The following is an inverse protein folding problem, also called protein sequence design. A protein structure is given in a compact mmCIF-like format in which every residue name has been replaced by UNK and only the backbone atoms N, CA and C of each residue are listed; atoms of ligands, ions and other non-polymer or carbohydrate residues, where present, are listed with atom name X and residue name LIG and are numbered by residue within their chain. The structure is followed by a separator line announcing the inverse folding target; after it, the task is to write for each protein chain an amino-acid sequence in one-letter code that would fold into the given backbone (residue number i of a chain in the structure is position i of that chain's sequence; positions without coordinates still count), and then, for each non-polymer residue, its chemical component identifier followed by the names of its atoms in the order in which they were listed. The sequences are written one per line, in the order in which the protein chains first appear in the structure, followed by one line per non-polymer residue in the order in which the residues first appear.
data_IF_856360320974
#
_entry.id   IF_856360320974
#
_cell.length_a   1.000
_cell.length_b   1.000
_cell.length_c   1.000
_cell.angle_alpha   90.00
_cell.angle_beta   90.00
_cell.angle_gamma   90.00
#
_symmetry.space_group_name_H-M   'P 1'
#
loop_
_entity.id
_entity.type
_entity.pdbx_description
1 polymer ?
#
# COMPACT_ATOMS: atom_id res chain seq x y z
N UNK A 1 9.82 -3.37 11.06
CA UNK A 1 9.90 -4.27 9.99
C UNK A 1 10.13 -4.29 8.48
N UNK A 2 11.56 -4.96 8.20
CA UNK A 2 11.99 -4.29 6.78
C UNK A 2 11.59 -5.43 5.42
N UNK A 3 10.95 -4.61 4.49
CA UNK A 3 10.25 -5.69 3.12
C UNK A 3 11.51 -5.14 2.09
N UNK A 4 11.76 -6.48 1.34
CA UNK A 4 12.51 -5.85 0.49
C UNK A 4 12.07 -6.33 -0.77
N UNK A 5 11.35 -5.91 -1.80
CA UNK A 5 10.85 -6.13 -3.40
C UNK A 5 12.02 -5.78 -4.53
N UNK A 6 11.47 -6.66 -5.40
CA UNK A 6 12.29 -5.62 -6.66
C UNK A 6 11.27 -5.90 -7.80
N UNK A 7 11.55 -5.31 -8.83
CA UNK A 7 11.02 -4.85 -10.20
C UNK A 7 12.06 -4.90 -11.31
N UNK A 8 11.63 -5.05 -12.54
CA UNK A 8 12.00 -4.68 -13.79
C UNK A 8 11.33 -4.07 -14.77
N UNK A 9 11.82 -2.44 -14.98
CA UNK A 9 10.85 -1.66 -16.11
C UNK A 9 11.43 -1.27 -17.13
N UNK A 10 11.22 -1.98 -18.75
CA UNK A 10 11.12 -2.07 -19.63
C UNK A 10 12.03 -0.38 -20.48
N UNK A 11 12.71 0.51 -19.40
CA UNK A 11 13.27 1.46 -19.71
C UNK A 11 14.36 1.70 -19.83
N UNK A 12 14.95 2.71 -20.18
CA UNK A 12 16.10 3.08 -19.56
C UNK A 12 16.37 3.82 -18.72
N UNK A 13 17.69 3.58 -17.73
CA UNK A 13 18.34 3.87 -16.86
C UNK A 13 17.60 5.37 -16.03
N UNK A 14 18.09 6.34 -16.73
CA UNK A 14 17.95 7.50 -16.24
C UNK A 14 16.63 8.14 -16.48
N UNK A 15 15.93 7.44 -17.57
CA UNK A 15 14.32 7.91 -17.20
C UNK A 15 13.33 7.61 -16.48
N UNK A 16 14.31 6.05 -16.05
CA UNK A 16 13.56 5.40 -14.38
C UNK A 16 14.06 5.93 -13.39
N UNK A 17 15.07 6.82 -13.55
CA UNK A 17 15.63 7.64 -12.32
C UNK A 17 14.91 8.63 -11.71
N UNK A 18 15.01 9.83 -13.22
CA UNK A 18 13.99 10.47 -12.87
C UNK A 18 12.51 10.75 -12.59
N UNK A 19 11.79 9.32 -12.78
CA UNK A 19 10.38 9.06 -12.77
C UNK A 19 10.40 8.67 -11.74
N UNK A 20 11.20 8.49 -10.81
CA UNK A 20 11.32 7.56 -9.09
C UNK A 20 11.65 8.91 -8.36
N UNK A 21 12.10 10.06 -8.60
CA UNK A 21 12.50 10.91 -8.03
C UNK A 21 11.28 12.05 -8.27
N UNK A 22 10.71 11.81 -8.89
CA UNK A 22 9.33 13.24 -8.98
C UNK A 22 8.21 12.16 -8.14
N UNK A 23 8.23 12.85 -6.78
CA UNK A 23 7.34 12.21 -5.93
C UNK A 23 5.60 12.33 -6.06
N UNK A 24 4.91 13.51 -6.90
CA UNK A 24 3.67 12.88 -7.61
C UNK A 24 3.40 11.86 -8.72
N UNK A 25 4.56 11.60 -9.28
CA UNK A 25 4.71 10.72 -10.82
C UNK A 25 4.80 9.64 -10.08
N UNK A 26 5.31 9.51 -9.21
CA UNK A 26 5.80 8.06 -8.17
C UNK A 26 3.97 7.67 -7.65
N UNK A 27 3.48 8.99 -7.09
CA UNK A 27 2.04 8.63 -6.27
C UNK A 27 0.98 8.82 -7.44
N UNK A 28 1.17 8.94 -8.61
CA UNK A 28 0.07 8.66 -9.90
C UNK A 28 0.32 7.10 -10.26
N UNK A 29 1.20 6.48 -10.31
CA UNK A 29 1.74 5.31 -10.60
C UNK A 29 1.35 4.69 -9.35
N UNK A 30 1.45 4.55 -8.17
CA UNK A 30 0.82 3.80 -7.09
C UNK A 30 -1.07 3.36 -6.96
N UNK A 31 -1.07 2.15 -6.94
CA UNK A 31 -2.76 2.18 -6.92
C UNK A 31 -2.83 2.78 -5.50
N UNK A 32 -4.37 3.32 -5.81
CA UNK A 32 -4.80 3.96 -4.56
C UNK A 32 -4.24 5.25 -3.67
N UNK A 33 -3.07 5.42 -3.80
CA UNK A 33 -2.63 6.29 -3.82
C UNK A 33 -3.19 8.15 -4.45
N UNK A 34 -3.32 9.13 -3.57
CA UNK A 34 -3.53 10.43 -4.12
C UNK A 34 -2.78 11.81 -3.53
N UNK A 35 -2.29 12.46 -4.17
CA UNK A 35 -0.98 13.13 -3.65
C UNK A 35 -1.64 15.06 -4.31
N UNK A 36 -1.55 15.86 -3.04
CA UNK A 36 -1.30 16.86 -3.42
C UNK A 36 -0.14 17.77 -3.24
N UNK A 37 0.16 18.75 -3.76
CA UNK A 37 1.57 19.38 -3.70
C UNK A 37 1.49 20.10 -2.49
N UNK A 38 2.15 19.56 -1.77
CA UNK A 38 2.56 20.32 -0.21
C UNK A 38 3.87 21.61 -0.29
N UNK A 39 3.87 22.71 0.67
CA UNK A 39 5.04 22.91 0.86
C UNK A 39 6.57 22.52 0.96
N UNK A 40 7.33 23.29 1.02
CA UNK A 40 8.88 22.89 0.88
C UNK A 40 9.32 21.04 0.97
N UNK A 41 8.68 21.03 -0.16
CA UNK A 41 9.01 19.61 -0.98
C UNK A 41 8.52 18.31 0.33
N UNK A 42 7.68 18.90 0.84
CA UNK A 42 6.21 17.77 1.82
C UNK A 42 5.68 17.77 0.78
N UNK A 43 4.92 16.68 0.90
CA UNK A 43 3.41 16.52 -0.52
C UNK A 43 2.59 15.79 0.76
N UNK A 44 1.62 16.43 0.67
CA UNK A 44 0.12 15.54 1.42
C UNK A 44 -0.21 15.01 0.87
N UNK A 45 -0.62 13.24 1.04
CA UNK A 45 -1.59 12.55 0.95
C UNK A 45 -2.32 11.65 1.36
N UNK A 46 -3.02 10.63 0.44
CA UNK A 46 -3.75 9.53 0.60
C UNK A 46 -3.68 8.63 0.45
N UNK A 47 -3.53 7.16 1.17
CA UNK A 47 -3.32 6.02 0.49
C UNK A 47 -4.81 5.21 0.50
N UNK A 48 -5.30 4.88 -0.17
CA UNK A 48 -6.33 3.56 0.14
C UNK A 48 -5.93 2.32 -0.35
N UNK A 49 -5.85 1.01 1.29
CA UNK A 49 -5.68 -0.20 -0.05
C UNK A 49 -6.64 -1.17 1.31
N UNK A 50 -6.33 -2.03 0.27
CA UNK A 50 -7.86 -3.11 0.61
C UNK A 50 -7.08 -4.68 0.89
N UNK A 51 -7.35 -4.98 1.97
CA UNK A 51 -6.59 -5.71 2.81
C UNK A 51 -7.29 -7.06 2.79
N UNK A 52 -7.49 -7.97 2.47
CA UNK A 52 -8.92 -8.94 2.82
C UNK A 52 -10.22 -8.52 3.02
N UNK A 53 -10.56 -8.24 3.59
CA UNK A 53 -11.91 -7.74 3.56
C UNK A 53 -12.12 -6.03 4.29
N UNK A 54 -11.21 -6.26 4.89
CA UNK A 54 -10.70 -4.76 5.58
C UNK A 54 -10.26 -3.76 4.32
N UNK A 55 -10.60 -2.01 4.24
CA UNK A 55 -10.09 -1.48 3.71
C UNK A 55 -9.34 -0.97 4.63
N UNK A 56 -7.99 -0.24 4.13
CA UNK A 56 -7.53 0.71 4.92
C UNK A 56 -6.99 1.88 4.50
N UNK A 57 -7.08 3.14 5.16
CA UNK A 57 -7.25 4.60 4.59
C UNK A 57 -6.26 5.39 5.44
N UNK A 58 -5.33 5.44 4.89
CA UNK A 58 -4.49 6.53 5.28
C UNK A 58 -4.21 7.90 5.04
N UNK A 59 -3.90 9.08 5.50
CA UNK A 59 -4.06 10.41 5.23
C UNK A 59 -2.29 10.81 6.32
N UNK A 60 -1.62 11.41 5.16
CA UNK A 60 -0.57 11.81 5.70
C UNK A 60 0.51 12.75 4.56
N UNK A 61 1.69 12.26 5.06
CA UNK A 61 2.52 12.84 3.97
C UNK A 61 3.57 12.38 3.68
N UNK A 62 4.63 12.51 2.09
CA UNK A 62 5.43 12.19 2.11
C UNK A 62 6.77 13.04 1.28
N UNK A 63 7.62 12.61 1.57
CA UNK A 63 9.20 13.56 0.88
C UNK A 63 10.08 12.68 0.82
N UNK A 64 11.00 13.47 -0.24
CA UNK A 64 11.94 12.49 -0.75
C UNK A 64 13.07 13.29 0.44
N UNK A 65 14.05 12.01 1.14
CA UNK A 65 14.97 12.40 2.03
C UNK A 65 16.29 12.67 1.69
N UNK A 66 16.86 11.97 0.99
CA UNK A 66 18.20 11.66 0.41
C UNK A 66 18.59 11.08 -0.97
N UNK A 67 19.41 11.55 -1.82
CA UNK A 67 19.50 11.29 -3.59
C UNK A 67 21.00 11.01 -3.08
N UNK A 68 21.35 9.88 -3.82
CA UNK A 68 22.51 9.97 -4.45
C UNK A 68 22.68 9.33 -5.89
N UNK A 69 23.09 10.50 -6.52
CA UNK A 69 22.88 10.73 -7.93
C UNK A 69 24.14 9.63 -8.64
N UNK A 70 25.03 9.12 -7.95
CA UNK A 70 26.41 8.67 -8.69
C UNK A 70 25.51 7.12 -8.40
N UNK A 71 25.15 6.88 -7.10
CA UNK A 71 25.01 5.36 -6.76
C UNK A 71 23.47 5.16 -8.07
N UNK A 72 22.80 5.83 -7.90
CA UNK A 72 21.04 5.74 -8.14
C UNK A 72 20.75 5.39 -7.29
N UNK A 73 20.72 5.77 -6.07
CA UNK A 73 19.98 6.00 -4.75
C UNK A 73 19.41 6.84 -3.88
N UNK A 74 18.00 7.07 -3.89
CA UNK A 74 16.88 7.58 -3.67
C UNK A 74 16.24 7.51 -2.27
N UNK A 75 16.40 8.03 -1.07
CA UNK A 75 15.46 7.19 -0.18
C UNK A 75 14.04 8.53 0.32
N UNK A 76 13.13 7.99 0.36
CA UNK A 76 12.00 8.58 0.64
C UNK A 76 11.34 8.59 2.39
N UNK A 77 10.83 9.40 2.96
CA UNK A 77 9.73 8.94 4.12
C UNK A 77 8.43 9.34 4.21
N UNK A 78 7.75 8.55 4.59
CA UNK A 78 6.46 8.53 4.11
C UNK A 78 5.93 8.32 6.01
N UNK A 79 4.57 8.82 6.18
CA UNK A 79 3.61 8.44 7.32
C UNK A 79 2.41 9.14 7.08
N UNK A 80 1.53 8.41 7.88
CA UNK A 80 0.19 8.60 7.74
C UNK A 80 -0.77 7.87 8.85
N UNK A 81 -1.35 8.20 9.19
CA UNK A 81 -2.71 7.61 10.15
C UNK A 81 -4.04 7.63 9.61
N UNK A 82 -4.66 6.73 9.98
CA UNK A 82 -6.17 6.49 9.23
C UNK A 82 -6.75 5.77 10.73
N UNK A 83 -8.21 5.12 10.61
CA UNK A 83 -8.89 4.10 11.86
C UNK A 83 -8.29 2.77 12.10
N UNK A 84 -7.67 2.29 11.07
CA UNK A 84 -6.79 1.57 11.30
C UNK A 84 -5.99 1.64 11.97
N UNK A 85 -4.97 2.83 12.65
CA UNK A 85 -4.04 3.17 12.93
C UNK A 85 -2.98 4.04 12.08
N UNK A 86 -1.67 3.98 12.64
CA UNK A 86 -0.41 4.70 12.08
C UNK A 86 0.52 3.81 11.21
N UNK A 87 0.92 3.80 10.27
CA UNK A 87 1.99 3.52 9.56
C UNK A 87 2.88 4.65 8.98
N UNK A 88 4.59 4.22 9.09
CA UNK A 88 5.30 5.28 8.94
C UNK A 88 6.84 4.50 8.60
N UNK A 89 7.03 5.03 7.06
CA UNK A 89 8.39 4.10 6.29
C UNK A 89 9.57 5.27 6.08
N UNK A 90 10.68 4.43 6.02
CA UNK A 90 11.82 5.40 4.88
C UNK A 90 11.73 3.93 3.99
N UNK A 91 11.64 4.43 2.92
CA UNK A 91 11.82 3.32 1.35
C UNK A 91 12.96 3.91 0.79
N UNK A 92 13.61 3.05 0.77
CA UNK A 92 15.04 3.30 -0.44
C UNK A 92 14.77 2.65 -1.85
N UNK A 93 15.51 3.27 -2.47
CA UNK A 93 14.78 2.68 -4.23
C UNK A 93 16.33 3.16 -5.18
N UNK A 94 17.05 1.73 -4.98
CA UNK A 94 18.44 1.34 -5.93
C UNK A 94 18.08 0.82 -7.12
N UNK A 95 18.17 2.20 -8.16
CA UNK A 95 17.98 1.71 -9.80
C UNK A 95 19.70 1.11 -10.34
N UNK A 96 19.69 0.07 -11.18
CA UNK A 96 21.07 -0.35 -11.66
C UNK A 96 20.38 -0.81 -13.34
N UNK A 97 21.67 -0.51 -14.00
CA UNK A 97 20.76 -1.58 -15.72
C UNK A 97 20.71 -3.02 -15.27
N UNK A 98 20.12 -3.08 -16.50
CA UNK A 98 20.39 -4.64 -16.42
C UNK A 98 19.88 -5.46 -17.86
N UNK A 99 20.10 -5.86 -18.73
CA UNK A 99 19.69 -6.44 -20.22
C UNK A 99 18.29 -6.20 -20.57
N UNK A 100 17.43 -5.22 -21.52
CA UNK A 100 16.33 -5.44 -21.19
C UNK A 100 15.76 -3.99 -20.25
N UNK A 101 16.11 -3.40 -19.79
CA UNK A 101 15.41 -2.41 -18.94
C UNK A 101 16.31 -1.71 -17.43
N UNK A 102 15.38 -1.43 -16.76
CA UNK A 102 15.88 -1.17 -15.97
C UNK A 102 15.84 -1.57 -14.27
N UNK A 103 16.43 -2.38 -13.61
CA UNK A 103 16.35 -3.16 -12.24
C UNK A 103 15.80 -2.09 -11.21
N UNK A 104 14.67 -2.02 -10.26
CA UNK A 104 14.49 -1.11 -9.04
C UNK A 104 14.85 -2.25 -8.27
N UNK A 105 15.12 -1.78 -6.98
CA UNK A 105 15.40 -2.90 -5.40
C UNK A 105 14.83 -1.93 -4.90
N UNK A 106 13.92 -2.12 -3.88
CA UNK A 106 12.56 -1.41 -3.12
C UNK A 106 13.50 -1.72 -1.62
N UNK A 107 14.03 -1.12 -0.80
CA UNK A 107 14.07 -1.45 0.80
C UNK A 107 12.93 -1.02 1.43
N UNK A 108 12.08 -1.31 2.46
CA UNK A 108 11.47 0.17 2.86
C UNK A 108 11.49 -0.72 4.72
N UNK A 109 11.61 -0.05 5.56
CA UNK A 109 11.71 0.19 6.73
C UNK A 109 10.30 0.52 7.64
N UNK A 110 9.47 -0.70 7.76
CA UNK A 110 8.46 -0.05 7.69
C UNK A 110 8.11 -0.26 9.65
N UNK A 111 7.51 1.27 9.80
CA UNK A 111 6.39 0.60 11.17
C UNK A 111 4.97 0.75 10.99
N UNK A 112 4.37 0.44 11.62
CA UNK A 112 2.81 -0.16 11.89
C UNK A 112 2.08 0.16 13.23
N UNK A 113 1.47 0.75 13.31
CA UNK A 113 0.71 0.60 14.90
C UNK A 113 -0.79 0.19 14.81
N UNK A 114 -1.88 0.17 15.81
CA UNK A 114 -2.99 -0.30 15.49
C UNK A 114 -3.44 -1.30 14.97
N UNK A 115 -4.56 -1.43 14.55
CA UNK A 115 -5.05 -2.55 14.05
C UNK A 115 -4.22 -3.38 12.72
N UNK A 116 -3.80 -2.17 11.78
CA UNK A 116 -2.94 -2.84 10.87
C UNK A 116 -1.80 -3.97 11.36
N UNK A 117 -0.87 -3.59 12.20
CA UNK A 117 -0.21 -4.26 13.05
C UNK A 117 -0.41 -5.92 13.05
N UNK A 118 -1.74 -5.74 13.54
CA UNK A 118 -2.33 -7.22 13.60
C UNK A 118 -2.42 -8.23 12.56
N UNK A 119 -2.18 -7.66 11.68
CA UNK A 119 -2.44 -8.40 10.34
C UNK A 119 -1.33 -9.48 10.00
N UNK A 120 -0.05 -9.16 10.72
CA UNK A 120 1.06 -9.22 10.56
C UNK A 120 1.95 -9.61 9.19
N UNK A 121 3.55 -10.32 9.62
CA UNK A 121 4.69 -10.19 8.54
C UNK A 121 4.03 -10.64 7.50
N UNK A 122 3.34 -11.77 6.91
CA UNK A 122 3.65 -12.18 5.69
C UNK A 122 2.43 -11.19 5.15
N UNK A 123 1.51 -10.82 5.84
CA UNK A 123 0.05 -10.63 4.82
C UNK A 123 0.82 -9.18 4.66
N UNK A 124 1.79 -8.35 4.98
CA UNK A 124 1.92 -6.81 5.17
C UNK A 124 3.07 -7.13 3.63
N UNK A 125 3.85 -8.38 3.64
CA UNK A 125 4.83 -8.67 2.94
C UNK A 125 3.96 -9.24 1.24
N UNK A 126 2.92 -9.90 1.49
CA UNK A 126 2.16 -9.91 0.24
C UNK A 126 1.70 -8.80 -0.41
N UNK A 127 0.63 -7.91 0.43
CA UNK A 127 0.16 -6.47 -0.35
C UNK A 127 1.60 -5.72 -0.49
N UNK A 128 2.43 -5.79 -0.06
CA UNK A 128 3.66 -4.95 -0.93
C UNK A 128 4.06 -5.35 -2.24
N UNK A 129 4.08 -6.82 -2.20
CA UNK A 129 4.37 -7.28 -3.46
C UNK A 129 3.65 -6.88 -4.41
N UNK A 130 2.55 -6.84 -4.58
CA UNK A 130 1.16 -6.58 -5.15
C UNK A 130 1.41 -5.26 -5.35
N UNK A 131 1.51 -4.56 -4.53
CA UNK A 131 1.15 -3.06 -4.69
C UNK A 131 2.82 -3.04 -5.79
N UNK A 132 3.65 -3.12 -5.44
CA UNK A 132 4.66 -2.93 -6.27
C UNK A 132 4.92 -3.63 -7.54
N UNK A 133 4.28 -4.57 -8.00
CA UNK A 133 3.87 -5.06 -9.43
C UNK A 133 2.70 -4.18 -9.74
N UNK A 134 2.14 -3.63 -9.35
CA UNK A 134 0.73 -3.14 -10.11
C UNK A 134 2.02 -1.61 -10.33
N UNK A 135 2.64 -0.98 -8.96
CA UNK A 135 3.21 -0.17 -9.38
C UNK A 135 4.12 -0.18 -10.77
N UNK A 136 5.24 -0.89 -10.81
CA UNK A 136 5.76 -1.13 -11.13
C UNK A 136 5.27 -1.45 -13.31
N UNK A 137 4.66 -1.34 -13.57
CA UNK A 137 3.28 -2.01 -14.69
C UNK A 137 2.82 -0.58 -15.17
N UNK A 138 2.35 0.59 -14.31
CA UNK A 138 1.88 1.57 -14.46
C UNK A 138 3.00 2.67 -14.74
N UNK A 139 4.19 2.65 -13.85
CA UNK A 139 5.15 3.59 -13.69
C UNK A 139 5.82 3.04 -15.51
N UNK A 140 6.14 1.59 -15.81
CA UNK A 140 6.46 1.21 -16.97
C UNK A 140 5.45 2.07 -18.11
N UNK A 141 4.46 2.00 -18.45
CA UNK A 141 3.63 2.59 -18.95
C UNK A 141 3.21 3.91 -18.96
N UNK A 142 3.38 4.96 -18.20
CA UNK A 142 3.95 6.28 -18.05
C UNK A 142 5.06 6.89 -18.68
N UNK A 143 6.70 5.44 -18.87
CA UNK A 143 7.56 6.21 -19.02
C UNK A 143 7.72 6.12 -20.03
N UNK A 144 7.14 5.02 -20.95
CA UNK A 144 6.86 4.31 -22.45
C UNK A 144 5.98 5.14 -23.42
N UNK A 145 5.04 5.94 -22.62
CA UNK A 145 4.18 6.70 -23.45
C UNK A 145 4.32 8.57 -22.50
N UNK A 146 5.22 9.00 -23.13
CA UNK A 146 5.40 10.55 -23.04
C UNK A 146 4.18 11.02 -23.00
N UNK A 147 3.84 10.90 -21.98
CA UNK A 147 2.17 12.09 -22.05
C UNK A 147 1.93 12.76 -22.78
N UNK A 148 1.41 13.49 -23.74
CA UNK A 148 0.21 14.46 -24.39
C UNK A 148 -0.54 14.70 -23.05
N UNK A 149 -0.38 14.17 -21.70
CA UNK A 149 -1.14 15.07 -21.19
C UNK A 149 -0.72 16.53 -20.63
N UNK A 150 -1.36 17.46 -21.32
CA UNK A 150 -1.99 19.03 -20.44
C UNK A 150 -2.51 18.47 -19.56
N UNK A 151 -2.23 19.65 -18.36
CA UNK A 151 -2.40 19.62 -17.19
C UNK A 151 -3.93 20.20 -16.92
N UNK A 152 -4.43 19.33 -17.24
CA UNK A 152 -6.03 19.43 -16.70
C UNK A 152 -6.31 18.79 -15.67
N UNK A 153 -6.51 19.11 -14.30
CA UNK A 153 -6.78 18.56 -13.26
C UNK A 153 -7.80 17.99 -13.01
N UNK A 154 -8.12 16.91 -13.54
CA UNK A 154 -9.70 15.99 -13.57
C UNK A 154 -8.56 14.82 -12.49
N UNK A 155 -9.19 15.25 -11.10
CA UNK A 155 -9.09 14.08 -10.30
C UNK A 155 -9.88 13.07 -10.68
N UNK A 156 -9.91 12.05 -10.99
CA UNK A 156 -10.29 10.75 -11.14
C UNK A 156 -11.55 10.78 -9.50
N UNK A 157 -12.04 10.21 -9.57
CA UNK A 157 -13.24 10.02 -8.36
C UNK A 157 -11.98 8.41 -7.91
N UNK A 158 -12.30 8.36 -6.75
CA UNK A 158 -11.36 7.10 -6.01
C UNK A 158 -12.10 5.60 -6.45
N UNK A 159 -12.48 5.43 -7.41
CA UNK A 159 -13.33 3.87 -8.20
C UNK A 159 -12.44 2.92 -7.80
N UNK A 160 -11.04 2.92 -7.82
CA UNK A 160 -10.39 1.95 -7.74
C UNK A 160 -9.68 1.33 -6.43
N UNK A 161 -9.71 0.72 -5.45
CA UNK A 161 -9.34 0.20 -4.48
C UNK A 161 -8.81 -0.57 -4.89
N UNK A 162 -7.78 -0.88 -5.07
CA UNK A 162 -7.09 -2.65 -5.55
C UNK A 162 -7.50 -3.46 -4.82
N UNK A 163 -8.54 -4.14 -5.12
CA UNK A 163 -8.85 -5.70 -4.33
C UNK A 163 -7.46 -6.76 -4.62
N UNK A 164 -6.61 -6.64 -3.41
CA UNK A 164 -5.64 -7.22 -3.48
C UNK A 164 -6.27 -8.42 -2.28
N UNK A 165 -7.54 -8.61 -2.29
CA UNK A 165 -8.32 -10.18 -1.15
C UNK A 165 -8.78 -10.81 -2.22
N UNK A 166 -8.97 -10.85 -2.79
CA UNK A 166 -9.87 -11.61 -4.16
C UNK A 166 -9.56 -13.13 -4.66
N UNK A 167 -8.33 -13.07 -4.61
CA UNK A 167 -7.64 -14.19 -5.28
C UNK A 167 -7.01 -14.86 -3.92
N UNK A 168 -6.26 -14.42 -2.37
CA UNK A 168 -5.95 -15.44 -1.49
C UNK A 168 -6.70 -16.26 -0.79
N UNK A 169 -8.06 -15.90 -0.75
CA UNK A 169 -8.66 -16.09 0.62
C UNK A 169 -9.60 -17.24 0.23
N UNK A 170 -9.75 -17.98 -1.16
CA UNK A 170 -11.07 -19.16 -1.85
C UNK A 170 -10.26 -20.26 -0.79
N UNK A 171 -8.85 -20.79 -1.07
CA UNK A 171 -8.47 -21.63 -0.13
C UNK A 171 -8.76 -21.64 1.00
N UNK A 172 -8.46 -20.59 1.98
CA UNK A 172 -9.04 -20.54 3.52
C UNK A 172 -10.10 -20.46 4.40
N UNK A 173 -11.55 -19.75 3.62
CA UNK A 173 -12.58 -19.70 3.57
C UNK A 173 -13.26 -21.16 3.63
N UNK A 174 -12.84 -21.92 2.31
CA UNK A 174 -13.25 -23.18 2.57
C UNK A 174 -13.15 -24.26 3.41
N UNK A 175 -11.24 -24.03 4.33
CA UNK A 175 -11.10 -24.75 5.46
C UNK A 175 -11.74 -24.40 6.40
N UNK A 176 -11.42 -23.50 6.77
CA UNK A 176 -12.15 -23.17 8.61
C UNK A 176 -13.23 -22.18 8.58
N UNK A 177 -14.07 -21.98 7.52
CA UNK A 177 -15.36 -21.46 7.93
C UNK A 177 -16.60 -22.24 8.69
N UNK A 178 -16.80 -23.37 8.32
CA UNK A 178 -17.72 -24.52 8.99
C UNK A 178 -17.22 -24.31 10.68
N UNK A 179 -15.79 -24.99 10.57
CA UNK A 179 -15.87 -24.71 12.38
C UNK A 179 -15.82 -23.10 12.89
N UNK A 180 -15.68 -22.33 12.77
CA UNK A 180 -15.69 -21.06 13.14
C UNK A 180 -17.14 -20.37 13.21
N UNK A 181 -17.96 -21.30 12.65
CA UNK A 181 -19.32 -20.85 12.15
C UNK A 181 -20.22 -21.71 13.42
N UNK A 182 -19.73 -22.92 13.33
CA UNK A 182 -20.05 -23.85 14.77
C UNK A 182 -19.64 -23.47 15.85
N UNK A 183 -18.41 -22.62 16.12
CA UNK A 183 -18.28 -22.33 17.39
C UNK A 183 -18.69 -21.14 18.02
N UNK A 184 -19.02 -20.31 17.11
CA UNK A 184 -19.79 -19.28 16.81
C UNK A 184 -21.25 -19.15 17.73
N UNK A 185 -22.27 -20.51 17.06
CA UNK A 185 -23.18 -20.77 17.42
C UNK A 185 -23.35 -21.55 19.09
N UNK A 186 -22.29 -22.60 18.80
CA UNK A 186 -22.24 -23.02 20.03
C UNK A 186 -22.41 -21.96 21.16
N UNK A 187 -21.56 -21.34 21.44
CA UNK A 187 -21.21 -19.96 22.14
C UNK A 187 -22.69 -18.70 21.78
N UNK A 188 -23.50 -18.83 21.19
CA UNK A 188 -24.73 -18.12 21.51
C UNK A 188 -25.75 -18.97 22.10
N UNK A 189 -25.85 -20.11 21.60
CA UNK A 189 -26.63 -21.17 22.73
C UNK A 189 -26.02 -20.96 23.88
N UNK A 190 -25.05 -20.77 24.40
CA UNK A 190 -24.46 -21.02 25.84
C UNK A 190 -24.69 -19.80 26.74
N UNK A 191 -25.09 -18.66 25.66
CA UNK A 191 -25.47 -17.60 26.51
C UNK A 191 -26.69 -17.35 26.71
N UNK A 192 -27.37 -17.98 27.85
CA UNK A 192 -28.85 -18.21 28.50
C UNK A 192 -29.01 -16.85 29.12
N UNK A 193 -30.10 -16.02 28.60
CA UNK A 193 -30.61 -15.07 29.07
C UNK A 193 -30.86 -14.73 30.47
N UNK A 194 -30.08 -14.26 31.49
CA UNK A 194 -30.62 -13.62 32.68
C UNK A 194 -32.51 -13.21 33.01
N UNK A 195 -32.94 -14.25 33.34
CA UNK A 195 -34.61 -13.87 33.58
C UNK A 195 -34.33 -13.07 35.02
N UNK A 196 -34.29 -11.78 35.01
CA UNK A 196 -34.39 -10.97 36.25
C UNK A 196 -35.99 -11.18 36.26
N UNK A 197 -36.12 -11.73 37.57
CA UNK A 197 -37.46 -11.61 38.30
C UNK A 197 -37.80 -10.24 39.13
N UNK A 198 -38.71 -9.29 38.53
CA UNK A 198 -38.77 -8.37 39.29
C UNK A 198 -39.84 -9.04 40.20
N UNK A 199 -39.88 -8.58 41.59
CA UNK A 199 -40.93 -8.74 42.82
C UNK A 199 -41.39 -7.40 42.88
N UNK A 200 -42.65 -7.13 42.37
CA UNK A 200 -43.06 -5.99 43.16
C UNK A 200 -43.67 -6.34 44.53
N UNK A 201 -43.94 -5.00 44.98
CA UNK A 201 -44.32 -5.02 46.83
C UNK A 201 -45.97 -5.16 46.76
#
# INVERSE_FOLDING_TARGET
MKLRNEFIVAAPLERTWIALLDVPRVASALPGATIEPGGNGEHRGRMKVKIGPVTAEYAGTARLEDVDEDAHVASFYVQGSGEQGAAAATITNRVEEVEGGTRVVVETDLRVTGRAAAFGRGLLEDVSARLLAEFARRLEAEILEPSSRSITSSVPAPEDALDLGAAAWEPLIRRYALPALLVVFVLLLLRRPKVVVIREP
#
